data_IF_565448955522
#
_entry.id   IF_565448955522
#
_cell.length_a   1.000
_cell.length_b   1.000
_cell.length_c   1.000
_cell.angle_alpha   90.00
_cell.angle_beta   90.00
_cell.angle_gamma   90.00
#
_symmetry.space_group_name_H-M   'P 1'
#
loop_
_entity.id
_entity.type
_entity.pdbx_description
1 polymer ?
#
# COMPACT_ATOMS: atom_id res chain seq x y z
N UNK A 1 -0.99 -45.74 -73.49
CA UNK A 1 -1.76 -46.86 -73.49
C UNK A 1 -1.67 -47.22 -72.11
N UNK A 2 -2.51 -47.38 -71.11
CA UNK A 2 -3.63 -47.19 -70.69
C UNK A 2 -4.05 -46.93 -69.20
N UNK A 3 -5.06 -45.91 -68.89
CA UNK A 3 -5.50 -45.96 -67.61
C UNK A 3 -7.03 -46.91 -67.10
N UNK A 4 -7.45 -47.06 -65.80
CA UNK A 4 -7.42 -46.34 -64.80
C UNK A 4 -7.67 -46.71 -63.74
N UNK A 5 -7.08 -46.07 -62.22
CA UNK A 5 -7.83 -45.83 -61.06
C UNK A 5 -8.63 -46.84 -60.04
N UNK A 6 -9.25 -46.19 -59.12
CA UNK A 6 -9.09 -45.63 -58.09
C UNK A 6 -8.86 -46.11 -56.39
N UNK A 7 -8.97 -45.14 -55.56
CA UNK A 7 -8.94 -45.08 -54.11
C UNK A 7 -8.06 -45.14 -53.53
N UNK A 8 -8.23 -44.57 -52.09
CA UNK A 8 -8.97 -43.77 -51.18
C UNK A 8 -8.38 -42.76 -50.22
N UNK A 9 -8.52 -41.30 -50.36
CA UNK A 9 -8.13 -40.53 -48.75
C UNK A 9 -7.88 -41.57 -48.03
N UNK A 10 -6.99 -41.41 -46.96
CA UNK A 10 -6.98 -41.44 -45.51
C UNK A 10 -6.50 -40.57 -45.16
N UNK A 11 -7.37 -40.23 -44.21
CA UNK A 11 -7.25 -39.17 -43.31
C UNK A 11 -6.43 -39.29 -41.96
N UNK A 12 -5.46 -38.16 -41.59
CA UNK A 12 -4.52 -38.29 -40.35
C UNK A 12 -5.07 -36.51 -40.23
N UNK A 13 -6.47 -36.11 -39.47
CA UNK A 13 -6.23 -35.22 -38.41
C UNK A 13 -5.98 -35.63 -37.19
N UNK A 14 -4.74 -35.08 -36.88
CA UNK A 14 -4.12 -35.05 -35.51
C UNK A 14 -5.31 -34.12 -34.84
N UNK A 15 -5.91 -34.37 -34.27
CA UNK A 15 -6.77 -33.80 -32.95
C UNK A 15 -5.84 -33.32 -31.99
N UNK A 16 -5.09 -32.27 -32.00
CA UNK A 16 -4.36 -31.37 -31.01
C UNK A 16 -5.48 -31.54 -29.87
N UNK A 17 -5.54 -32.25 -28.96
CA UNK A 17 -6.78 -32.11 -27.86
C UNK A 17 -6.10 -30.68 -26.61
N UNK A 18 -6.58 -29.62 -27.09
CA UNK A 18 -6.21 -28.73 -26.35
C UNK A 18 -7.95 -27.90 -25.48
N UNK A 19 -8.27 -28.75 -24.64
CA UNK A 19 -9.15 -28.85 -23.48
C UNK A 19 -8.69 -29.34 -22.45
N UNK A 20 -7.33 -28.74 -21.42
CA UNK A 20 -7.30 -28.83 -20.31
C UNK A 20 -7.95 -28.40 -19.66
N UNK A 21 -9.23 -28.48 -19.38
CA UNK A 21 -10.25 -28.31 -18.18
C UNK A 21 -9.39 -28.72 -17.12
N UNK A 22 -9.33 -27.61 -16.33
CA UNK A 22 -8.55 -27.90 -14.92
C UNK A 22 -9.55 -28.07 -14.21
N UNK A 23 -9.99 -29.27 -13.94
CA UNK A 23 -11.02 -29.69 -12.83
C UNK A 23 -10.57 -29.58 -11.23
N UNK A 24 -10.78 -28.21 -10.45
CA UNK A 24 -10.40 -27.90 -9.54
C UNK A 24 -11.51 -28.57 -8.47
N UNK A 25 -11.64 -29.47 -7.57
CA UNK A 25 -12.64 -29.77 -6.94
C UNK A 25 -13.16 -28.63 -5.94
N UNK A 26 -14.52 -28.67 -5.39
CA UNK A 26 -15.31 -27.80 -4.78
C UNK A 26 -14.90 -27.73 -3.18
N UNK A 27 -13.72 -29.20 -2.72
CA UNK A 27 -13.28 -28.69 -1.60
C UNK A 27 -12.13 -27.81 -1.48
N UNK A 28 -10.78 -27.80 -2.57
CA UNK A 28 -9.88 -27.33 -3.15
C UNK A 28 -10.39 -25.38 -2.98
N UNK A 29 -11.42 -25.37 -3.47
CA UNK A 29 -12.10 -23.89 -3.89
C UNK A 29 -12.47 -23.37 -2.66
N UNK A 30 -13.39 -24.33 -1.64
CA UNK A 30 -13.35 -23.77 0.05
C UNK A 30 -12.20 -23.54 0.87
N UNK A 31 -11.10 -24.49 0.42
CA UNK A 31 -9.90 -24.60 1.18
C UNK A 31 -9.21 -22.98 0.80
N UNK A 32 -8.68 -22.97 -0.83
CA UNK A 32 -8.20 -21.49 -0.95
C UNK A 32 -8.55 -20.64 -0.34
N UNK A 33 -10.28 -20.27 -0.63
CA UNK A 33 -10.90 -19.44 -0.59
C UNK A 33 -11.26 -19.14 1.51
N UNK A 34 -11.08 -19.76 2.22
CA UNK A 34 -10.72 -20.02 3.70
C UNK A 34 -9.11 -19.34 3.77
N UNK A 35 -8.34 -19.97 2.85
CA UNK A 35 -7.13 -19.44 3.16
C UNK A 35 -6.44 -17.93 2.76
N UNK A 36 -7.55 -17.62 1.84
CA UNK A 36 -7.34 -16.40 1.44
C UNK A 36 -8.39 -15.35 2.14
N UNK A 37 -8.72 -15.67 2.85
CA UNK A 37 -9.91 -15.08 4.16
C UNK A 37 -8.87 -14.48 5.35
N UNK A 38 -8.36 -16.01 5.44
CA UNK A 38 -7.80 -15.72 6.74
C UNK A 38 -6.34 -15.01 6.26
N UNK A 39 -5.72 -14.67 5.07
CA UNK A 39 -4.58 -13.79 4.79
C UNK A 39 -4.71 -12.21 5.12
N UNK A 40 -6.36 -12.22 4.28
CA UNK A 40 -6.58 -10.52 4.30
C UNK A 40 -7.03 -10.11 5.55
N UNK A 41 -7.60 -10.92 6.32
CA UNK A 41 -8.16 -10.41 7.91
C UNK A 41 -6.64 -10.19 8.79
N UNK A 42 -5.57 -10.53 8.51
CA UNK A 42 -4.22 -10.38 8.81
C UNK A 42 -4.04 -8.40 8.60
N UNK A 43 -4.28 -8.34 7.33
CA UNK A 43 -4.14 -7.20 6.81
C UNK A 43 -5.26 -6.21 7.61
N UNK A 44 -6.05 -7.01 7.21
CA UNK A 44 -7.81 -6.12 8.08
C UNK A 44 -7.25 -5.43 9.15
N UNK A 45 -6.66 -6.29 10.22
CA UNK A 45 -6.49 -6.34 11.58
C UNK A 45 -5.59 -5.17 11.96
N UNK A 46 -4.40 -5.09 11.03
CA UNK A 46 -2.94 -4.47 11.63
C UNK A 46 -3.57 -3.24 10.53
N UNK A 47 -4.18 -3.04 10.06
CA UNK A 47 -4.91 -1.55 9.56
C UNK A 47 -5.95 -0.96 10.52
N UNK A 48 -6.86 -1.71 11.30
CA UNK A 48 -7.47 -0.99 12.37
C UNK A 48 -6.11 -0.67 13.60
N UNK A 49 -5.37 -1.27 13.64
CA UNK A 49 -4.36 -1.28 15.00
C UNK A 49 -3.57 0.01 14.63
N UNK A 50 -3.26 0.72 12.91
CA UNK A 50 -2.68 1.88 12.86
C UNK A 50 -4.21 2.94 13.00
N UNK A 51 -5.12 2.55 12.58
CA UNK A 51 -6.46 3.64 12.73
C UNK A 51 -6.64 3.94 13.99
N UNK A 52 -6.52 2.65 15.08
CA UNK A 52 -6.91 3.08 16.54
C UNK A 52 -5.34 3.97 16.97
N UNK A 53 -4.51 3.88 16.52
CA UNK A 53 -3.43 5.22 17.41
C UNK A 53 -3.10 6.03 16.34
N UNK A 54 -3.77 6.27 15.30
CA UNK A 54 -4.03 7.73 14.95
C UNK A 54 -5.28 8.70 15.54
N UNK A 55 -6.23 7.82 15.34
CA UNK A 55 -7.52 8.15 16.45
C UNK A 55 -6.89 8.41 18.07
N UNK A 56 -5.78 7.98 18.81
CA UNK A 56 -5.83 8.45 19.91
C UNK A 56 -5.02 9.83 19.80
N UNK A 57 -3.76 9.82 18.58
CA UNK A 57 -3.54 10.90 18.43
C UNK A 57 -4.30 11.92 18.12
N UNK A 58 -5.57 11.57 17.60
CA UNK A 58 -6.42 13.15 17.05
C UNK A 58 -6.99 13.57 18.42
N UNK A 59 -7.32 12.59 19.12
CA UNK A 59 -8.15 12.91 20.64
C UNK A 59 -7.17 13.17 21.26
N UNK A 60 -5.89 12.98 21.54
CA UNK A 60 -4.87 13.57 22.62
C UNK A 60 -4.60 15.10 22.25
N UNK A 61 -4.48 15.39 20.78
CA UNK A 61 -4.27 16.80 20.41
C UNK A 61 -5.75 17.76 20.62
N UNK A 62 -6.68 16.97 20.49
CA UNK A 62 -8.10 18.02 20.73
C UNK A 62 -8.26 18.02 22.42
N UNK A 63 -7.63 17.08 23.19
CA UNK A 63 -7.96 17.63 24.72
C UNK A 63 -6.47 18.64 24.92
N UNK A 64 -5.31 18.64 24.35
CA UNK A 64 -4.40 19.28 25.15
C UNK A 64 -4.72 20.69 24.75
N UNK A 65 -5.66 20.84 23.89
CA UNK A 65 -6.22 22.38 23.20
C UNK A 65 -4.98 23.09 22.30
N UNK A 66 -4.18 21.99 21.95
CA UNK A 66 -3.49 22.19 20.67
C UNK A 66 -4.85 22.05 19.22
N UNK A 67 -4.14 22.84 18.07
CA UNK A 67 -4.75 22.50 16.97
C UNK A 67 -4.78 20.97 16.38
N UNK A 68 -5.90 20.43 15.87
CA UNK A 68 -6.23 19.03 15.69
C UNK A 68 -5.11 18.86 14.18
N UNK A 69 -3.97 18.47 14.01
CA UNK A 69 -3.52 18.12 12.85
C UNK A 69 -4.05 16.97 11.70
N UNK A 70 -5.21 16.36 12.66
CA UNK A 70 -5.80 15.11 11.55
C UNK A 70 -6.91 15.72 11.08
N UNK A 71 -7.19 15.84 9.34
CA UNK A 71 -8.44 16.36 9.75
C UNK A 71 -9.31 15.04 8.90
N UNK A 72 -8.88 14.02 7.96
CA UNK A 72 -9.54 12.64 7.45
C UNK A 72 -8.35 11.70 8.39
N UNK A 73 -9.53 10.15 8.27
CA UNK A 73 -8.42 9.43 8.06
C UNK A 73 -9.38 8.55 7.09
N UNK A 74 -8.93 7.69 6.53
CA UNK A 74 -9.61 6.96 5.63
C UNK A 74 -8.58 5.12 5.41
N UNK A 75 -9.37 4.31 5.34
CA UNK A 75 -8.13 2.73 4.99
C UNK A 75 -9.08 1.89 4.42
N UNK A 76 -7.94 1.03 3.81
CA UNK A 76 -8.55 -0.16 2.96
C UNK A 76 -7.97 -1.18 3.12
N UNK A 77 -8.80 -2.36 2.91
CA UNK A 77 -7.50 -3.19 2.63
C UNK A 77 -8.02 -3.95 0.84
N UNK A 78 -6.63 -4.00 0.14
CA UNK A 78 -7.04 -4.44 -1.80
C UNK A 78 -7.78 -5.41 -1.59
N UNK A 79 -8.77 -5.30 -2.69
CA UNK A 79 -9.23 -6.46 -2.99
C UNK A 79 -8.62 -7.31 -3.68
N UNK A 80 -9.34 -8.52 -3.76
CA UNK A 80 -8.96 -9.82 -4.05
C UNK A 80 -8.17 -9.40 -5.84
N UNK A 81 -9.16 -8.81 -6.36
CA UNK A 81 -8.96 -8.82 -8.28
C UNK A 81 -7.75 -7.78 -8.02
N UNK A 82 -7.91 -6.76 -7.34
CA UNK A 82 -6.68 -5.58 -7.24
C UNK A 82 -5.61 -6.06 -7.14
N UNK A 83 -5.62 -7.17 -6.07
CA UNK A 83 -4.55 -7.98 -5.66
C UNK A 83 -3.29 -8.59 -6.89
N UNK A 84 -4.00 -9.52 -7.39
CA UNK A 84 -4.55 -10.26 -8.92
C UNK A 84 -3.71 -9.73 -9.97
N UNK A 85 -4.77 -8.35 -10.18
CA UNK A 85 -3.88 -8.22 -11.26
C UNK A 85 -2.67 -7.41 -10.80
N UNK A 86 -2.55 -6.91 -9.52
CA UNK A 86 -0.85 -6.35 -9.27
C UNK A 86 -0.03 -7.47 -9.43
N UNK A 87 -0.25 -8.87 -9.06
CA UNK A 87 0.43 -9.99 -8.69
C UNK A 87 1.13 -10.37 -10.56
N UNK A 88 0.24 -10.19 -11.24
CA UNK A 88 0.86 -10.27 -12.58
C UNK A 88 1.09 -9.61 -13.51
N UNK A 89 0.66 -8.20 -13.39
CA UNK A 89 1.44 -6.96 -13.78
C UNK A 89 2.78 -6.76 -13.31
N UNK A 90 3.22 -7.42 -12.23
CA UNK A 90 5.10 -7.84 -11.46
C UNK A 90 5.59 -9.38 -12.00
N UNK A 91 4.64 -10.22 -12.39
CA UNK A 91 5.33 -11.53 -12.43
C UNK A 91 5.19 -12.08 -11.02
N UNK A 92 4.39 -11.82 -10.06
CA UNK A 92 4.98 -12.55 -9.14
C UNK A 92 4.23 -13.70 -8.43
N UNK A 93 4.50 -14.53 -7.93
CA UNK A 93 4.07 -16.35 -7.34
C UNK A 93 2.98 -15.72 -6.58
N UNK A 94 1.76 -16.32 -6.84
CA UNK A 94 0.32 -16.49 -6.08
C UNK A 94 0.51 -17.05 -4.89
N UNK A 95 1.74 -17.44 -4.46
CA UNK A 95 2.25 -17.71 -3.01
C UNK A 95 1.76 -16.85 -1.89
N UNK A 96 1.18 -17.09 -0.58
CA UNK A 96 0.60 -16.39 0.24
C UNK A 96 2.35 -15.67 0.97
N UNK A 97 3.41 -16.43 1.07
CA UNK A 97 4.35 -15.78 1.63
C UNK A 97 5.10 -14.81 0.71
N UNK A 98 5.47 -15.01 -0.77
CA UNK A 98 5.70 -14.49 -1.32
C UNK A 98 5.20 -13.45 -1.67
N UNK A 99 3.57 -12.84 -1.45
CA UNK A 99 2.70 -12.14 -1.67
C UNK A 99 3.42 -11.46 -0.35
N UNK A 100 3.35 -11.99 0.73
CA UNK A 100 3.68 -10.80 1.94
C UNK A 100 5.14 -10.25 1.79
N UNK A 101 5.89 -10.78 1.16
CA UNK A 101 7.61 -10.11 1.17
C UNK A 101 7.52 -8.93 0.05
N UNK A 102 6.34 -9.15 -1.40
CA UNK A 102 6.85 -8.52 -2.39
C UNK A 102 5.21 -7.32 -2.72
N UNK A 103 4.41 -7.87 -2.27
CA UNK A 103 3.03 -6.36 -2.03
C UNK A 103 3.02 -6.02 -0.37
N UNK A 104 3.21 -4.66 -0.85
CA UNK A 104 3.32 -3.96 0.53
C UNK A 104 1.97 -3.30 0.87
N UNK A 105 1.48 -3.00 -0.34
CA UNK A 105 -0.11 -1.89 -0.11
C UNK A 105 -1.09 -2.59 0.22
N UNK A 106 -1.24 -4.12 0.73
CA UNK A 106 -2.44 -4.69 0.57
C UNK A 106 -3.14 -3.96 1.66
N UNK A 107 -2.83 -3.62 2.98
CA UNK A 107 -3.57 -2.61 3.91
C UNK A 107 -3.06 -1.34 3.51
N UNK A 108 -3.70 -0.40 3.41
CA UNK A 108 -3.58 0.86 2.95
C UNK A 108 -4.41 2.00 4.35
N UNK A 109 -3.35 3.07 4.70
CA UNK A 109 -4.25 3.74 5.61
C UNK A 109 -3.62 5.56 4.36
N UNK A 110 -4.76 6.23 4.69
CA UNK A 110 -4.53 7.75 3.78
C UNK A 110 -4.51 8.63 5.27
N UNK A 111 -4.00 9.58 5.45
CA UNK A 111 -4.10 10.46 7.03
C UNK A 111 -4.03 11.72 6.03
N UNK A 112 -5.19 12.33 5.95
CA UNK A 112 -5.00 14.21 5.77
C UNK A 112 -5.19 14.64 6.58
N UNK A 113 -3.93 15.95 6.50
CA UNK A 113 -3.62 16.82 7.24
C UNK A 113 -3.81 18.30 7.05
N UNK A 114 -3.98 19.08 7.73
CA UNK A 114 -4.11 20.75 7.48
C UNK A 114 -3.11 21.39 6.89
N UNK A 115 -1.75 20.96 7.62
CA UNK A 115 -0.60 21.40 7.14
C UNK A 115 0.02 20.45 6.49
N UNK A 116 1.64 21.01 6.05
CA UNK A 116 2.63 20.14 5.17
C UNK A 116 3.66 19.89 6.38
N UNK A 117 3.94 20.69 7.85
CA UNK A 117 4.10 20.75 8.88
C UNK A 117 3.46 19.29 9.53
N UNK A 118 1.87 19.09 9.44
CA UNK A 118 1.28 17.96 10.21
C UNK A 118 1.74 16.97 9.68
N UNK A 119 1.93 16.81 8.71
CA UNK A 119 2.67 16.07 7.62
C UNK A 119 3.48 14.95 8.30
N UNK A 120 4.94 15.75 8.64
CA UNK A 120 5.76 15.37 8.88
C UNK A 120 6.11 14.80 10.49
N UNK A 121 4.79 15.52 11.67
CA UNK A 121 4.68 15.55 12.80
C UNK A 121 3.78 14.53 13.17
N UNK A 122 2.59 14.17 12.32
CA UNK A 122 1.90 12.91 12.47
C UNK A 122 2.91 11.52 11.78
N UNK A 123 3.99 11.59 10.84
CA UNK A 123 4.87 10.43 11.04
C UNK A 123 5.42 10.31 12.07
N UNK A 124 6.43 11.42 12.39
CA UNK A 124 7.18 11.07 13.37
C UNK A 124 6.96 10.41 14.59
N UNK A 125 5.06 11.14 14.82
CA UNK A 125 4.71 10.52 16.34
C UNK A 125 4.38 8.87 16.50
N UNK A 126 3.61 8.80 15.09
CA UNK A 126 3.49 7.39 14.59
C UNK A 126 4.33 6.41 15.20
N UNK A 127 5.37 6.48 13.86
CA UNK A 127 6.53 5.64 14.02
C UNK A 127 7.60 5.81 15.46
N UNK A 128 7.61 6.76 16.20
CA UNK A 128 8.06 6.91 17.64
C UNK A 128 7.60 5.30 18.44
N UNK A 129 6.45 4.97 18.35
CA UNK A 129 5.86 4.02 19.51
C UNK A 129 6.54 2.56 19.03
N UNK A 130 7.15 2.19 20.57
CA UNK A 130 8.14 0.93 20.52
C UNK A 130 7.44 0.07 19.56
N UNK A 131 6.13 -0.24 18.98
CA UNK A 131 5.40 -1.32 18.49
C UNK A 131 5.66 -1.32 17.17
N UNK A 132 5.95 -0.67 16.37
CA UNK A 132 6.01 0.35 15.20
C UNK A 132 7.33 0.50 14.57
N UNK A 133 7.42 -0.74 13.20
CA UNK A 133 8.76 -0.50 12.10
C UNK A 133 8.56 -0.45 11.34
N UNK A 134 9.48 0.61 10.56
CA UNK A 134 9.66 1.44 9.78
C UNK A 134 10.19 1.10 8.77
N UNK A 135 9.83 -0.18 7.71
CA UNK A 135 10.13 -0.37 6.38
C UNK A 135 10.37 0.83 5.14
N UNK A 136 9.86 1.30 5.08
CA UNK A 136 9.95 2.11 3.64
C UNK A 136 9.79 3.23 4.01
N UNK A 137 10.16 4.81 3.05
CA UNK A 137 9.80 6.00 3.30
C UNK A 137 10.15 5.90 2.12
N UNK A 138 9.60 6.93 1.26
CA UNK A 138 9.00 7.66 0.07
C UNK A 138 8.40 9.10 0.35
N UNK A 139 9.39 10.23 0.15
CA UNK A 139 9.03 11.78 0.33
C UNK A 139 8.73 12.52 -1.00
N UNK A 140 7.84 12.21 -1.48
CA UNK A 140 7.09 12.59 -2.54
C UNK A 140 6.57 14.31 -2.14
N UNK A 141 6.77 14.87 -0.82
CA UNK A 141 6.75 16.24 -0.65
C UNK A 141 8.17 16.91 -1.23
N UNK A 142 8.99 16.36 -0.66
CA UNK A 142 10.41 17.05 -1.11
C UNK A 142 11.01 16.86 -2.51
N UNK A 143 10.38 15.51 -2.92
CA UNK A 143 10.96 15.02 -4.34
C UNK A 143 9.53 14.53 -5.04
N UNK A 144 8.72 15.81 -5.51
CA UNK A 144 7.47 15.84 -6.11
C UNK A 144 7.94 14.74 -7.70
N UNK A 145 6.64 13.83 -7.99
CA UNK A 145 6.89 12.81 -8.83
C UNK A 145 6.64 14.19 -10.32
N UNK A 146 7.04 13.55 -11.36
CA UNK A 146 7.19 14.62 -12.46
C UNK A 146 5.76 14.87 -13.05
N UNK A 147 4.59 14.09 -12.46
CA UNK A 147 3.55 14.36 -12.51
C UNK A 147 2.53 15.71 -11.72
N UNK A 148 3.50 15.92 -10.71
CA UNK A 148 3.07 17.06 -9.84
C UNK A 148 2.69 16.33 -8.84
N UNK A 149 2.65 15.19 -8.42
CA UNK A 149 2.09 13.99 -7.23
C UNK A 149 2.67 14.42 -6.08
N UNK A 150 2.13 14.54 -5.01
CA UNK A 150 2.60 14.78 -3.76
C UNK A 150 1.82 14.32 -2.31
N UNK A 151 3.11 13.43 -1.87
CA UNK A 151 2.57 12.87 -0.59
C UNK A 151 3.77 12.15 0.17
N UNK A 152 3.34 11.93 1.87
CA UNK A 152 4.55 11.12 2.30
C UNK A 152 4.08 9.66 2.35
N UNK A 153 4.63 8.94 1.91
CA UNK A 153 4.39 7.52 1.73
C UNK A 153 5.52 6.80 2.74
N UNK A 154 5.10 5.78 3.92
CA UNK A 154 5.79 4.68 4.65
C UNK A 154 4.78 3.41 4.49
N UNK A 155 5.96 2.72 4.55
CA UNK A 155 5.14 1.19 4.69
C UNK A 155 6.01 0.74 6.17
N UNK A 156 4.78 0.66 7.10
CA UNK A 156 5.09 0.18 8.61
C UNK A 156 4.96 -1.37 8.48
N UNK A 157 5.73 -2.08 9.35
CA UNK A 157 5.16 -3.37 9.84
C UNK A 157 4.46 -3.68 11.37
N UNK A 158 3.64 -3.56 11.25
CA UNK A 158 2.53 -3.59 12.18
C UNK A 158 2.39 -5.33 12.82
N UNK A 159 2.55 -5.20 14.23
CA UNK A 159 1.97 -6.13 14.99
C UNK A 159 0.74 -6.91 15.29
N UNK A 160 0.40 -8.00 14.73
CA UNK A 160 -1.26 -8.58 15.02
C UNK A 160 -0.91 -9.74 15.52
N UNK A 161 -1.89 -9.86 16.68
CA UNK A 161 -2.16 -10.59 17.62
C UNK A 161 -3.19 -11.66 17.51
N UNK A 162 -2.82 -12.82 17.11
CA UNK A 162 -4.21 -13.56 16.91
C UNK A 162 -4.01 -14.76 17.33
N UNK A 163 -4.92 -15.65 17.85
CA UNK A 163 -4.73 -16.87 18.57
C UNK A 163 -3.76 -17.99 17.68
N UNK A 164 -3.36 -18.30 16.78
CA UNK A 164 -1.91 -18.67 16.19
C UNK A 164 -0.60 -18.18 16.99
N UNK A 165 -1.10 -16.93 17.09
CA UNK A 165 0.18 -16.06 17.72
C UNK A 165 0.69 -14.51 16.99
N UNK A 166 1.34 -14.13 17.27
CA UNK A 166 2.28 -12.55 16.46
C UNK A 166 2.58 -12.86 14.71
N UNK A 167 1.65 -12.03 14.13
CA UNK A 167 2.28 -12.18 12.87
C UNK A 167 2.66 -10.48 12.54
N UNK A 168 3.66 -9.81 12.35
CA UNK A 168 4.36 -8.55 11.74
C UNK A 168 3.75 -8.43 10.09
N UNK A 169 2.62 -7.51 9.89
CA UNK A 169 2.18 -7.10 8.84
C UNK A 169 2.33 -6.04 7.98
N UNK A 170 2.89 -5.98 6.77
CA UNK A 170 3.03 -4.52 6.46
C UNK A 170 1.95 -3.55 5.86
N UNK A 171 1.83 -2.59 6.81
CA UNK A 171 0.75 -1.34 6.11
C UNK A 171 1.51 -0.16 5.58
N UNK A 172 0.59 0.37 4.45
CA UNK A 172 1.18 1.09 3.50
C UNK A 172 0.64 2.68 4.22
N UNK A 173 0.79 3.77 4.65
CA UNK A 173 0.52 4.37 5.73
C UNK A 173 0.94 5.82 4.31
N UNK A 174 -0.15 6.97 3.63
CA UNK A 174 0.04 7.67 2.92
C UNK A 174 -0.45 9.23 3.81
N UNK A 175 0.44 9.90 4.35
CA UNK A 175 0.78 11.36 4.88
C UNK A 175 0.12 12.79 3.57
N UNK A 176 -0.90 13.30 3.87
CA UNK A 176 -1.33 14.45 2.71
C UNK A 176 -1.60 15.62 3.61
N UNK A 177 -1.42 16.27 2.59
CA UNK A 177 -2.22 18.20 3.21
C UNK A 177 -3.95 17.54 2.37
N UNK A 178 -4.94 18.60 2.68
CA UNK A 178 -6.38 18.42 1.86
C UNK A 178 -5.92 18.93 0.43
N UNK A 179 -4.62 19.59 -0.11
CA UNK A 179 -4.78 19.93 -1.15
C UNK A 179 -4.18 18.82 -2.20
N UNK A 180 -2.94 18.24 -1.32
CA UNK A 180 -2.75 17.13 -1.90
C UNK A 180 -3.63 15.96 -2.36
N UNK A 181 -4.25 15.67 -1.31
CA UNK A 181 -5.43 14.25 -1.65
C UNK A 181 -6.30 14.86 -2.77
N UNK A 182 -7.28 16.30 -2.56
CA UNK A 182 -7.72 16.29 -3.41
C UNK A 182 -7.76 16.35 -5.31
N UNK A 183 -6.29 17.15 -5.34
CA UNK A 183 -5.11 16.59 -6.81
C UNK A 183 -5.35 15.35 -7.04
N UNK A 184 -4.39 14.36 -5.70
CA UNK A 184 -4.44 12.87 -6.23
C UNK A 184 -5.68 12.29 -6.61
N UNK A 185 -6.75 12.41 -5.88
CA UNK A 185 -7.86 11.92 -5.97
C UNK A 185 -8.74 12.04 -7.58
N UNK A 186 -8.43 13.57 -8.03
CA UNK A 186 -8.79 13.84 -9.16
C UNK A 186 -8.14 13.33 -10.59
N UNK A 187 -6.93 13.22 -9.69
CA UNK A 187 -5.62 12.56 -11.25
C UNK A 187 -6.38 10.65 -11.17
N UNK A 188 -5.84 10.38 -10.27
CA UNK A 188 -6.43 8.84 -9.99
C UNK A 188 -7.99 8.54 -11.37
N UNK A 189 -8.50 9.35 -10.52
CA UNK A 189 -10.34 9.36 -11.46
C UNK A 189 -9.89 9.43 -12.85
N UNK A 190 -9.10 10.38 -13.53
CA UNK A 190 -9.01 10.32 -14.95
C UNK A 190 -8.39 9.62 -15.18
N UNK A 191 -7.45 9.16 -15.01
CA UNK A 191 -6.40 7.94 -15.27
C UNK A 191 -6.93 6.62 -15.20
N UNK A 192 -8.37 6.62 -13.96
CA UNK A 192 -8.63 5.30 -14.22
C UNK A 192 -9.89 5.51 -15.55
N UNK A 193 -10.78 6.64 -16.05
CA UNK A 193 -11.07 6.62 -16.70
C UNK A 193 -10.85 6.71 -18.13
N UNK A 194 -9.85 6.99 -18.40
CA UNK A 194 -8.86 6.95 -19.33
C UNK A 194 -8.18 5.68 -20.11
N UNK A 195 -8.19 4.77 -18.95
CA UNK A 195 -7.55 3.35 -19.75
C UNK A 195 -5.90 3.47 -19.39
N UNK A 196 -5.65 4.79 -18.54
CA UNK A 196 -4.21 5.21 -18.50
C UNK A 196 -3.87 6.15 -19.94
N UNK A 197 -4.50 6.05 -20.84
CA UNK A 197 -4.25 7.11 -22.10
C UNK A 197 -4.74 8.23 -21.66
N UNK A 198 -4.02 9.00 -21.25
CA UNK A 198 -4.64 10.88 -20.40
C UNK A 198 -3.85 11.73 -21.97
N UNK A 199 -4.76 12.22 -22.20
CA UNK A 199 -4.30 13.68 -23.24
C UNK A 199 -3.09 14.32 -23.00
N UNK A 200 -2.05 14.70 -23.72
CA UNK A 200 -1.08 15.66 -23.09
C UNK A 200 -0.76 16.73 -22.07
N UNK A 201 -2.20 17.62 -22.92
CA UNK A 201 -3.01 18.36 -22.68
C UNK A 201 -3.22 18.60 -21.53
N UNK A 202 -4.38 17.23 -20.94
CA UNK A 202 -5.26 17.42 -19.96
C UNK A 202 -3.82 16.82 -18.62
N UNK A 203 -2.66 16.02 -18.86
CA UNK A 203 -1.60 15.87 -18.48
C UNK A 203 -0.74 16.94 -18.08
N UNK A 204 -0.54 18.42 -18.82
CA UNK A 204 0.03 19.38 -18.26
C UNK A 204 -0.56 19.97 -17.50
N UNK A 205 -2.23 20.13 -17.45
CA UNK A 205 -3.05 21.16 -16.97
C UNK A 205 -3.19 20.62 -15.72
N UNK A 206 -3.46 18.83 -15.27
CA UNK A 206 -3.11 18.56 -14.22
C UNK A 206 -1.96 18.82 -13.07
N UNK A 207 -0.45 18.38 -13.97
CA UNK A 207 1.01 19.32 -13.34
C UNK A 207 0.41 20.77 -12.71
N UNK A 208 0.25 21.61 -13.87
CA UNK A 208 -0.10 23.23 -13.35
C UNK A 208 -0.99 23.28 -12.20
N UNK A 209 -2.30 22.54 -12.18
CA UNK A 209 -2.66 22.68 -11.03
C UNK A 209 -2.61 21.80 -9.95
N UNK A 210 -1.58 20.77 -9.81
CA UNK A 210 -0.78 20.53 -8.52
C UNK A 210 0.21 21.64 -7.87
N UNK A 211 1.27 22.07 -8.90
CA UNK A 211 2.10 23.52 -8.66
C UNK A 211 1.35 23.90 -7.59
N UNK A 212 0.29 25.03 -8.95
CA UNK A 212 -0.74 25.44 -8.17
C UNK A 212 -1.62 25.81 -6.68
N UNK A 213 -1.56 24.33 -6.47
CA UNK A 213 -1.82 23.23 -4.79
C UNK A 213 -1.01 23.44 -3.62
N UNK A 214 0.35 22.87 -4.10
CA UNK A 214 1.27 23.33 -3.35
C UNK A 214 1.72 24.84 -2.92
N UNK A 215 2.01 25.75 -4.19
CA UNK A 215 2.01 26.68 -4.07
C UNK A 215 1.00 27.49 -3.06
N UNK A 216 -0.41 26.90 -2.78
CA UNK A 216 -1.13 27.44 -2.11
C UNK A 216 -1.19 26.89 -0.41
N UNK A 217 -0.63 25.16 -0.34
CA UNK A 217 -0.21 25.00 0.93
C UNK A 217 0.52 25.82 1.76
N UNK A 218 1.51 25.97 0.77
CA UNK A 218 2.80 26.80 1.27
C UNK A 218 2.55 28.09 1.82
N UNK A 219 1.69 28.75 1.37
CA UNK A 219 1.20 30.13 1.86
C UNK A 219 -0.36 30.05 2.75
N UNK A 220 -0.61 29.54 2.67
CA UNK A 220 -1.48 29.06 4.28
C UNK A 220 -1.44 28.65 5.55
N UNK A 221 -0.09 27.51 5.21
CA UNK A 221 1.18 27.41 6.68
C UNK A 221 1.68 28.37 7.07
N UNK A 222 2.67 29.08 6.13
CA UNK A 222 3.00 30.44 6.62
C UNK A 222 2.12 31.41 7.19
N UNK A 223 0.86 31.51 6.78
CA UNK A 223 -0.20 32.60 7.42
C UNK A 223 -1.02 31.64 8.86
N UNK A 224 -0.70 30.73 8.68
CA UNK A 224 -1.00 29.43 10.20
C UNK A 224 0.17 29.81 10.86
N UNK A 225 1.12 30.26 10.94
CA UNK A 225 2.53 30.15 11.74
C UNK A 225 2.52 31.72 11.80
N UNK A 226 1.71 32.75 11.30
CA UNK A 226 2.04 33.82 11.28
C UNK A 226 0.88 34.23 12.35
N UNK A 227 -0.18 33.26 12.84
CA UNK A 227 -1.40 33.82 13.10
C UNK A 227 -0.76 33.31 14.83
N UNK A 228 -0.54 32.09 14.73
CA UNK A 228 -0.63 31.00 16.08
C UNK A 228 1.16 30.53 16.57
N UNK A 229 2.38 31.49 15.53
CA UNK A 229 3.69 31.67 15.87
C UNK A 229 4.10 30.11 14.97
N UNK A 230 5.33 30.18 14.97
CA UNK A 230 6.02 29.09 14.71
C UNK A 230 6.08 27.47 14.98
N UNK A 231 5.27 26.91 14.24
CA UNK A 231 5.03 25.15 14.85
C UNK A 231 6.57 24.88 15.52
N UNK A 232 6.15 24.35 16.36
CA UNK A 232 7.83 23.61 17.34
C UNK A 232 8.11 22.43 15.89
N UNK A 233 9.85 22.51 16.29
CA UNK A 233 10.40 22.23 15.42
C UNK A 233 10.08 20.88 15.08
N UNK A 234 9.17 19.79 13.58
CA UNK A 234 9.71 18.61 13.81
C UNK A 234 11.37 17.87 13.66
N UNK A 235 11.07 16.84 14.29
CA UNK A 235 12.38 16.16 14.55
C UNK A 235 13.52 16.10 13.79
N UNK A 236 14.08 17.49 13.11
CA UNK A 236 14.90 17.04 11.61
C UNK A 236 14.33 16.33 10.49
N UNK A 237 14.92 16.80 9.77
CA UNK A 237 14.43 16.05 8.51
C UNK A 237 14.10 14.50 8.77
N UNK A 238 13.10 14.06 7.48
CA UNK A 238 13.16 12.65 7.89
C UNK A 238 14.72 11.91 7.34
N UNK A 239 15.81 11.26 8.50
CA UNK A 239 16.53 10.77 8.39
C UNK A 239 16.37 9.43 7.52
N UNK A 240 16.18 9.36 6.19
CA UNK A 240 15.71 8.84 5.11
C UNK A 240 16.95 7.41 5.11
N UNK A 241 18.44 7.55 5.53
CA UNK A 241 19.64 7.20 5.68
C UNK A 241 19.13 6.30 6.79
N UNK A 242 18.70 6.99 7.93
CA UNK A 242 18.94 6.18 9.25
C UNK A 242 17.50 4.37 9.41
N UNK A 243 16.36 5.20 8.87
CA UNK A 243 15.43 4.60 8.29
C UNK A 243 15.69 3.09 6.96
N UNK A 244 16.58 3.93 6.08
CA UNK A 244 16.93 2.68 4.92
C UNK A 244 18.16 1.41 5.69
N UNK A 245 18.94 2.31 6.51
CA UNK A 245 20.34 1.34 7.11
C UNK A 245 19.39 0.19 8.33
N UNK A 246 18.33 0.90 8.97
CA UNK A 246 17.57 -0.06 10.15
C UNK A 246 16.93 -1.02 8.91
N UNK A 247 16.25 -0.43 7.72
CA UNK A 247 15.44 -1.18 7.40
C UNK A 247 16.66 -2.39 6.68
N UNK A 248 17.57 -1.97 5.75
CA UNK A 248 18.43 -3.13 5.44
C UNK A 248 19.46 -3.89 6.47
N UNK A 249 19.32 -3.88 7.66
CA UNK A 249 19.75 -4.78 8.48
C UNK A 249 18.17 -5.35 8.91
N UNK A 250 17.50 -5.24 9.30
CA UNK A 250 16.51 -6.10 9.58
C UNK A 250 15.93 -7.01 8.25
N UNK A 251 15.89 -6.95 7.41
CA UNK A 251 16.11 -7.60 6.15
C UNK A 251 17.19 -8.80 5.73
N UNK A 252 18.51 -7.99 6.69
CA UNK A 252 19.50 -9.12 6.36
C UNK A 252 18.95 -10.55 7.89
N UNK A 253 18.72 -9.61 8.68
CA UNK A 253 18.80 -10.07 10.03
C UNK A 253 17.17 -10.97 9.77
N UNK A 254 16.15 -11.09 9.12
CA UNK A 254 14.95 -11.85 8.35
C UNK A 254 15.40 -12.99 7.52
N UNK A 255 16.11 -12.72 7.04
CA UNK A 255 16.84 -13.75 5.82
C UNK A 255 18.02 -14.57 6.90
N UNK A 256 17.97 -14.38 8.04
CA UNK A 256 19.15 -15.04 8.63
C UNK A 256 18.42 -15.88 9.95
N UNK A 257 17.31 -15.71 10.24
CA UNK A 257 16.48 -16.59 11.03
C UNK A 257 16.42 -17.31 10.90
N UNK A 258 16.20 -18.54 11.44
CA UNK A 258 15.99 -20.37 11.36
C UNK A 258 14.79 -20.00 11.17
N UNK A 259 13.87 -21.34 10.35
CA UNK A 259 12.32 -21.11 10.79
C UNK A 259 11.94 -21.76 11.46
N UNK A 260 10.64 -20.72 12.25
CA UNK A 260 10.23 -20.82 13.59
C UNK A 260 10.20 -22.66 13.68
N UNK A 261 10.61 -23.34 14.32
CA UNK A 261 10.45 -24.70 14.84
C UNK A 261 8.69 -24.98 15.26
N UNK A 262 8.07 -25.75 14.46
CA UNK A 262 7.14 -25.76 14.68
C UNK A 262 6.70 -26.44 16.17
N UNK A 263 6.04 -25.79 17.31
CA UNK A 263 6.25 -26.27 18.64
C UNK A 263 4.46 -26.93 18.51
N UNK A 264 5.21 -28.22 18.48
CA UNK A 264 3.92 -29.62 18.66
C UNK A 264 3.38 -29.14 19.50
N UNK A 265 1.96 -28.83 19.88
CA UNK A 265 1.04 -28.81 21.08
C UNK A 265 0.32 -29.93 21.24
N UNK A 266 1.15 -30.48 22.43
CA UNK A 266 0.63 -31.91 23.09
C UNK A 266 -1.04 -31.70 23.52
N UNK A 267 -1.54 -32.09 22.87
CA UNK A 267 -3.34 -32.25 23.17
C UNK A 267 -3.36 -32.78 25.02
N UNK A 268 -4.22 -31.85 25.83
CA UNK A 268 -4.49 -31.96 27.29
C UNK A 268 -6.02 -32.68 27.20
#
# INVERSE_FOLDING_TARGET
>A
MSTPAPDAFAATQEEVDVDDEITISASALRTLGDQMQRFLLEYRFAMQEVETKLAILREEFLHMHEYNPIEHVSSRVKSVDSLVSKLERRGISSEFEVIRTEIQDIAGVRVTCAFIHDVYRLFDLLTQQDDITVLEVEDYIETPKDNGYQSLHTILSIPVYLSTGRVDVPVEVQFRTIAMDFWASLEHKIYYKYARQVPDTLTRELKHAADTAAELDTRMERLHAQLHGAPPPHTGPINLQRVQEATRQQRIARMQEPEPQRRTVRPV
#
